data_IF_514982503469
#
_entry.id   IF_514982503469
#
_cell.length_a   1.000
_cell.length_b   1.000
_cell.length_c   1.000
_cell.angle_alpha   90.00
_cell.angle_beta   90.00
_cell.angle_gamma   90.00
#
_symmetry.space_group_name_H-M   'P 1'
#
loop_
_entity.id
_entity.type
_entity.pdbx_description
1 polymer ?
#
# COMPACT_ATOMS: atom_id res chain seq x y z
N UNK A 1 -3.16 -52.53 42.91
CA UNK A 1 -3.95 -52.36 41.84
C UNK A 1 -2.74 -51.56 40.98
N UNK A 2 -2.27 -51.12 39.76
CA UNK A 2 -1.58 -49.82 39.68
C UNK A 2 -2.09 -50.06 37.75
N UNK A 3 -2.25 -48.95 37.48
CA UNK A 3 -2.72 -48.85 36.17
C UNK A 3 -2.12 -46.91 35.86
N UNK A 4 -0.64 -47.03 35.56
CA UNK A 4 -0.44 -45.45 34.86
C UNK A 4 -0.95 -45.06 33.77
N UNK A 5 -1.28 -43.45 34.18
CA UNK A 5 -1.99 -42.70 32.89
C UNK A 5 -1.03 -42.09 32.41
N UNK A 6 -0.93 -42.58 31.18
CA UNK A 6 -0.06 -41.81 30.05
C UNK A 6 -0.98 -40.77 29.90
N UNK A 7 -0.69 -39.69 29.45
CA UNK A 7 -1.19 -38.04 28.91
C UNK A 7 -0.04 -38.29 27.21
N UNK A 8 -1.19 -38.22 26.21
CA UNK A 8 -0.73 -37.90 24.61
C UNK A 8 -0.74 -36.01 24.98
N UNK A 9 0.57 -35.33 25.18
CA UNK A 9 0.69 -34.00 24.73
C UNK A 9 0.72 -33.73 23.35
N UNK A 10 -0.29 -33.63 22.37
CA UNK A 10 -0.31 -33.41 21.30
C UNK A 10 0.38 -31.99 21.02
N UNK A 11 1.39 -31.94 20.08
CA UNK A 11 2.11 -30.41 19.57
C UNK A 11 0.98 -30.13 18.63
N UNK A 12 0.51 -29.45 18.43
CA UNK A 12 -0.11 -28.74 17.56
C UNK A 12 1.44 -27.68 17.11
N UNK A 13 1.27 -27.61 15.86
CA UNK A 13 2.45 -26.94 15.09
C UNK A 13 1.50 -25.74 14.71
N UNK A 14 1.72 -24.56 14.83
CA UNK A 14 1.08 -23.40 14.63
C UNK A 14 1.97 -23.09 13.31
N UNK A 15 0.92 -23.87 11.86
CA UNK A 15 2.01 -23.10 10.56
C UNK A 15 1.26 -22.08 10.43
N UNK A 16 2.18 -21.08 10.47
CA UNK A 16 2.17 -19.62 10.06
C UNK A 16 1.93 -19.40 8.98
N UNK A 17 0.87 -19.30 8.27
CA UNK A 17 1.12 -19.16 6.63
C UNK A 17 1.31 -17.65 6.69
N UNK A 18 2.40 -16.94 6.37
CA UNK A 18 2.61 -15.77 6.30
C UNK A 18 2.03 -15.68 4.91
N UNK A 19 0.90 -14.70 4.63
CA UNK A 19 0.31 -13.95 3.52
C UNK A 19 1.23 -12.98 2.70
N UNK A 20 1.81 -13.99 1.91
CA UNK A 20 2.88 -13.13 1.06
C UNK A 20 2.04 -12.14 -0.08
N UNK A 21 2.25 -10.65 1.06
CA UNK A 21 1.56 -9.47 0.66
C UNK A 21 2.29 -9.44 -0.96
N UNK A 22 1.17 -9.31 -1.95
CA UNK A 22 1.61 -9.11 -3.35
C UNK A 22 2.20 -7.44 -3.09
N UNK A 23 2.69 -7.18 -4.49
CA UNK A 23 3.26 -5.95 -4.57
C UNK A 23 2.41 -5.00 -4.33
N UNK A 24 2.02 -3.77 -4.00
CA UNK A 24 0.88 -2.69 -3.30
C UNK A 24 2.05 -1.17 -3.56
N UNK A 25 0.90 -0.20 -4.35
CA UNK A 25 1.13 1.12 -4.05
C UNK A 25 0.08 1.68 -3.34
N UNK A 26 0.74 2.34 -1.99
CA UNK A 26 -0.63 2.99 -1.17
C UNK A 26 -0.45 4.58 -1.87
N UNK A 27 -1.53 5.21 -2.18
CA UNK A 27 -1.72 7.12 -2.37
C UNK A 27 -2.02 7.86 -1.32
N UNK A 28 -0.96 8.16 -0.59
CA UNK A 28 -0.62 8.42 0.77
C UNK A 28 -0.92 10.50 0.88
N UNK A 29 -1.51 10.55 1.72
CA UNK A 29 -0.96 12.17 2.49
C UNK A 29 -0.36 11.96 3.50
N UNK A 30 0.73 12.71 3.65
CA UNK A 30 2.00 13.31 4.26
C UNK A 30 2.04 14.42 4.91
N UNK A 31 1.26 14.48 5.92
CA UNK A 31 1.11 16.18 6.45
C UNK A 31 0.50 17.01 5.24
N UNK A 32 1.20 17.99 5.08
CA UNK A 32 0.93 19.50 3.72
C UNK A 32 1.18 18.17 2.42
N UNK A 33 1.42 17.41 2.07
CA UNK A 33 2.38 16.60 1.29
C UNK A 33 1.42 15.41 0.63
N UNK A 34 1.90 14.63 -0.51
CA UNK A 34 1.37 13.73 -0.90
C UNK A 34 2.18 12.66 -1.42
N UNK A 35 2.38 11.28 -1.67
CA UNK A 35 3.19 10.44 -2.34
C UNK A 35 2.61 9.18 -2.95
N UNK A 36 2.93 8.64 -3.90
CA UNK A 36 2.62 7.03 -3.90
C UNK A 36 3.97 6.49 -3.48
N UNK A 37 3.40 5.51 -2.08
CA UNK A 37 4.41 5.09 -1.31
C UNK A 37 4.32 3.13 -1.85
N UNK A 38 5.84 2.94 -2.67
CA UNK A 38 5.45 1.32 -3.23
C UNK A 38 6.24 0.49 -2.13
N UNK A 39 5.49 -1.18 -2.29
CA UNK A 39 5.87 -1.90 -1.72
C UNK A 39 5.97 -3.24 -2.23
N UNK A 40 7.71 -3.88 -2.50
CA UNK A 40 7.62 -4.82 -3.23
C UNK A 40 6.86 -6.00 -2.48
N UNK A 41 6.51 -7.32 -3.60
CA UNK A 41 6.74 -8.33 -3.39
C UNK A 41 7.07 -8.84 -2.01
N UNK A 42 6.05 -9.54 -1.09
CA UNK A 42 6.36 -9.73 0.66
C UNK A 42 6.87 -8.46 1.23
N UNK A 43 7.13 -7.14 1.19
CA UNK A 43 6.87 -5.90 2.18
C UNK A 43 5.45 -5.70 2.26
N UNK A 44 5.32 -5.10 3.19
CA UNK A 44 4.05 -4.29 3.61
C UNK A 44 3.91 -3.14 4.69
N UNK A 45 3.12 -2.84 5.13
CA UNK A 45 3.19 -1.95 5.59
C UNK A 45 3.11 -1.83 7.51
N UNK A 46 3.08 -3.31 7.87
CA UNK A 46 2.86 -3.85 9.30
C UNK A 46 3.87 -2.75 10.22
N UNK A 47 3.86 -3.22 11.25
CA UNK A 47 4.32 -2.16 12.56
C UNK A 47 5.03 -0.81 12.00
N UNK A 48 4.15 0.02 11.06
CA UNK A 48 4.93 1.08 10.31
C UNK A 48 6.41 0.99 9.61
N UNK A 49 6.15 0.13 9.14
CA UNK A 49 7.66 0.06 7.90
C UNK A 49 7.47 0.51 7.07
N UNK A 50 8.57 1.88 6.59
CA UNK A 50 8.49 2.62 5.27
C UNK A 50 8.50 1.81 4.48
N UNK A 51 7.74 2.73 3.46
CA UNK A 51 7.65 1.84 1.90
C UNK A 51 9.62 1.82 1.36
N UNK A 52 9.18 0.56 0.17
CA UNK A 52 10.60 0.82 -0.28
C UNK A 52 10.93 1.40 -1.54
N UNK A 53 10.50 2.09 -2.12
CA UNK A 53 10.59 3.53 -2.96
C UNK A 53 8.92 4.42 -2.86
N UNK A 54 9.53 5.65 -3.03
CA UNK A 54 8.36 6.87 -2.92
C UNK A 54 8.54 7.90 -3.75
N UNK A 55 7.33 8.32 -4.05
CA UNK A 55 7.76 9.66 -5.11
C UNK A 55 6.29 10.83 -4.66
N UNK A 56 7.20 11.78 -4.50
CA UNK A 56 6.12 12.63 -3.67
C UNK A 56 5.69 13.63 -4.84
N UNK A 57 4.87 14.07 -4.68
CA UNK A 57 3.78 15.36 -5.10
C UNK A 57 4.13 16.53 -4.36
N UNK A 58 4.89 17.59 -4.93
CA UNK A 58 4.87 18.82 -4.25
C UNK A 58 3.37 19.99 -4.90
N UNK A 59 2.94 20.16 -4.12
CA UNK A 59 1.87 21.26 -4.22
C UNK A 59 2.47 22.59 -4.16
N UNK A 60 1.82 23.73 -4.63
CA UNK A 60 2.38 24.89 -4.47
C UNK A 60 1.82 25.70 -3.05
N UNK A 61 0.73 25.11 -2.26
CA UNK A 61 -0.27 25.19 -1.44
C UNK A 61 0.31 24.87 -0.17
N UNK A 62 0.88 24.00 0.24
CA UNK A 62 1.23 23.34 1.28
C UNK A 62 0.09 22.28 1.69
N UNK A 63 -0.86 22.05 0.70
CA UNK A 63 -1.82 21.24 0.92
C UNK A 63 -1.62 19.46 0.38
N UNK A 64 -2.10 18.65 0.85
CA UNK A 64 -1.99 17.26 0.20
C UNK A 64 -2.47 17.53 -1.24
N UNK A 65 -2.25 16.61 -2.55
CA UNK A 65 -3.42 16.61 -3.57
C UNK A 65 -4.43 16.57 -3.39
N UNK A 66 -5.82 16.97 -4.25
CA UNK A 66 -6.72 16.23 -4.25
C UNK A 66 -6.86 14.69 -5.18
N UNK A 67 -6.91 13.52 -4.90
CA UNK A 67 -6.39 12.06 -5.68
C UNK A 67 -8.09 12.13 -6.28
N UNK A 68 -9.26 12.43 -6.31
CA UNK A 68 -10.11 12.22 -6.75
C UNK A 68 -9.76 13.01 -7.88
N UNK A 69 -11.02 12.42 -9.13
CA UNK A 69 -11.46 13.10 -10.61
C UNK A 69 -10.21 13.83 -11.40
N UNK A 70 -8.50 13.18 -10.71
CA UNK A 70 -7.50 13.54 -11.30
C UNK A 70 -6.99 12.70 -11.49
N UNK A 71 -5.98 12.51 -12.93
CA UNK A 71 -5.09 11.59 -13.20
C UNK A 71 -3.75 12.37 -12.49
N UNK A 72 -3.27 11.17 -11.61
CA UNK A 72 -2.21 11.90 -10.57
C UNK A 72 -0.74 10.70 -11.51
N UNK A 73 0.03 11.30 -11.34
CA UNK A 73 1.35 10.53 -12.13
C UNK A 73 2.48 10.70 -11.39
N UNK A 74 3.59 9.90 -11.00
CA UNK A 74 5.08 10.69 -10.62
C UNK A 74 5.86 9.55 -11.04
N UNK A 75 7.42 9.64 -10.94
CA UNK A 75 8.10 8.63 -10.97
C UNK A 75 9.07 8.23 -9.91
N UNK A 76 8.96 7.42 -9.59
CA UNK A 76 9.86 6.56 -8.67
C UNK A 76 11.62 6.56 -8.79
N UNK A 77 12.02 6.66 -7.88
CA UNK A 77 13.18 6.72 -7.81
C UNK A 77 14.21 5.81 -9.05
N UNK A 78 13.23 4.62 -8.64
CA UNK A 78 13.96 3.60 -9.69
C UNK A 78 13.51 3.68 -10.94
N UNK A 79 13.04 4.63 -11.49
CA UNK A 79 12.60 5.45 -12.94
C UNK A 79 11.06 4.52 -13.39
N UNK A 80 10.81 3.80 -12.37
CA UNK A 80 9.37 3.27 -12.82
C UNK A 80 8.26 4.69 -12.67
N UNK A 81 7.41 4.54 -13.53
CA UNK A 81 5.95 5.81 -13.64
C UNK A 81 5.04 5.32 -13.23
N UNK A 82 4.88 5.93 -12.33
CA UNK A 82 3.12 5.05 -11.48
C UNK A 82 2.10 6.25 -11.85
N UNK A 83 0.95 6.20 -12.66
CA UNK A 83 -0.40 7.12 -13.06
C UNK A 83 -1.62 5.96 -12.46
N UNK A 84 -2.47 6.77 -11.28
CA UNK A 84 -3.59 6.64 -10.85
C UNK A 84 -4.62 7.51 -11.78
N UNK A 85 -6.01 6.95 -11.88
CA UNK A 85 -7.46 7.85 -12.05
C UNK A 85 -8.23 7.15 -10.93
N UNK A 86 -7.99 8.01 -9.96
CA UNK A 86 -9.24 8.35 -9.05
C UNK A 86 -10.73 8.59 -9.25
N UNK A 87 -11.89 7.44 -8.87
CA UNK A 87 -13.12 8.34 -8.95
C UNK A 87 -13.79 9.25 -7.53
N UNK A 88 -14.29 9.92 -7.57
CA UNK A 88 -14.85 10.44 -6.33
C UNK A 88 -15.82 9.63 -5.49
N UNK A 89 -15.81 10.17 -4.27
CA UNK A 89 -17.04 9.55 -3.21
C UNK A 89 -17.31 8.11 -2.98
N UNK A 90 -16.05 7.18 -3.10
CA UNK A 90 -16.17 5.92 -3.17
C UNK A 90 -16.06 4.94 -1.53
N UNK A 91 -16.74 4.25 -1.18
CA UNK A 91 -16.47 3.78 0.17
C UNK A 91 -15.27 3.33 0.42
N UNK A 92 -15.40 2.87 1.61
CA UNK A 92 -13.98 1.94 2.27
C UNK A 92 -14.06 0.63 1.56
N UNK A 93 -12.75 0.13 1.35
CA UNK A 93 -12.84 -1.06 0.48
C UNK A 93 -13.12 -1.34 -0.51
N UNK A 94 -14.01 -0.25 -1.37
CA UNK A 94 -14.54 -0.45 -2.78
C UNK A 94 -13.90 -0.08 -3.83
N UNK A 95 -13.76 -0.44 -5.32
CA UNK A 95 -12.78 -0.50 -6.60
C UNK A 95 -12.85 0.97 -6.16
N UNK A 96 -11.70 1.69 -6.52
CA UNK A 96 -11.74 3.47 -6.67
C UNK A 96 -11.37 4.20 -8.04
N UNK A 97 -11.05 2.93 -8.48
CA UNK A 97 -10.42 3.45 -10.22
C UNK A 97 -9.47 2.87 -10.66
N UNK A 98 -8.71 2.71 -11.92
CA UNK A 98 -7.22 2.07 -12.48
C UNK A 98 -6.23 2.89 -12.04
N UNK A 99 -5.01 2.36 -11.79
CA UNK A 99 -3.92 2.53 -12.38
C UNK A 99 -2.96 2.44 -13.34
N UNK A 100 -2.21 2.30 -13.67
CA UNK A 100 -0.89 2.22 -14.79
C UNK A 100 0.69 1.88 -13.85
N UNK A 101 1.31 1.02 -14.37
CA UNK A 101 2.76 1.01 -13.80
C UNK A 101 3.43 0.98 -15.51
N UNK A 102 4.14 2.20 -16.21
CA UNK A 102 5.08 2.35 -16.61
C UNK A 102 6.38 1.61 -15.95
N UNK A 103 7.02 0.62 -16.60
CA UNK A 103 8.44 0.56 -16.81
C UNK A 103 8.83 0.74 -18.02
N UNK A 104 10.26 1.37 -18.00
CA UNK A 104 11.42 2.08 -19.50
C UNK A 104 11.19 0.70 -20.10
N UNK A 105 11.02 0.72 -21.38
CA UNK A 105 11.04 -0.12 -22.81
C UNK A 105 9.76 -1.62 -22.62
N UNK A 106 9.00 -1.01 -21.45
CA UNK A 106 8.45 -2.40 -21.77
C UNK A 106 6.72 -1.77 -21.62
N UNK A 107 5.54 -2.65 -21.81
CA UNK A 107 4.11 -2.31 -21.92
C UNK A 107 3.86 -1.57 -20.70
N UNK A 108 2.70 -0.70 -20.63
CA UNK A 108 1.92 -0.64 -19.06
C UNK A 108 1.23 -1.80 -18.21
N UNK A 109 1.78 -1.74 -17.07
CA UNK A 109 0.70 -3.23 -16.62
C UNK A 109 -0.42 -2.54 -15.84
N UNK A 110 -1.57 -2.80 -15.97
CA UNK A 110 -2.59 -2.25 -15.10
C UNK A 110 -2.74 -2.75 -13.82
N UNK A 111 -3.48 -1.87 -13.23
CA UNK A 111 -3.74 -1.94 -11.15
C UNK A 111 -4.99 -1.25 -11.00
N UNK A 112 -5.90 -2.43 -9.80
CA UNK A 112 -6.37 -2.03 -9.49
C UNK A 112 -6.27 -1.17 -8.17
N UNK A 113 -6.97 -0.33 -7.61
CA UNK A 113 -6.96 0.98 -6.71
C UNK A 113 -8.75 0.90 -6.09
N UNK A 114 -8.40 0.65 -4.79
CA UNK A 114 -9.39 0.59 -3.57
C UNK A 114 -8.92 1.68 -2.60
N UNK A 115 -10.03 2.62 -2.28
CA UNK A 115 -10.69 3.33 -1.42
C UNK A 115 -9.76 2.36 0.41
N UNK A 116 -9.01 3.40 0.69
CA UNK A 116 -8.19 2.73 2.42
C UNK A 116 -9.04 3.67 3.36
N UNK A 117 -9.04 2.98 4.75
CA UNK A 117 -9.60 3.14 5.77
C UNK A 117 -8.84 4.39 6.96
N UNK A 118 -8.29 5.62 5.71
CA UNK A 118 -6.91 6.46 6.16
C UNK A 118 -5.89 6.22 7.09
N UNK A 119 -6.39 4.97 7.61
CA UNK A 119 -4.81 4.40 9.01
C UNK A 119 -3.70 5.01 8.27
N UNK A 120 -2.77 5.14 9.34
CA UNK A 120 -1.16 5.73 9.27
C UNK A 120 -0.32 4.19 8.82
N UNK A 121 0.19 4.66 8.04
CA UNK A 121 0.60 3.73 6.84
C UNK A 121 2.52 3.50 7.11
N UNK A 122 2.84 4.46 7.79
CA UNK A 122 4.54 4.73 8.36
C UNK A 122 4.53 6.25 8.90
N UNK A 123 5.40 6.14 9.93
CA UNK A 123 6.31 7.89 9.82
C UNK A 123 7.38 7.97 9.29
N UNK A 124 7.41 9.19 9.13
CA UNK A 124 8.85 10.16 8.79
C UNK A 124 9.06 11.08 9.57
N UNK A 125 9.88 10.77 10.85
CA UNK A 125 10.14 11.86 12.29
C UNK A 125 8.76 12.03 12.80
N UNK A 126 8.25 13.59 12.53
CA UNK A 126 6.67 13.61 13.63
C UNK A 126 6.19 13.55 12.45
N UNK A 127 6.23 13.69 11.37
CA UNK A 127 4.75 13.45 10.10
C UNK A 127 4.39 12.31 9.88
N UNK A 128 3.09 11.88 9.99
CA UNK A 128 2.57 10.27 9.61
C UNK A 128 2.12 10.97 8.14
N UNK A 129 2.43 9.44 7.45
CA UNK A 129 1.76 9.02 6.22
C UNK A 129 0.35 8.22 6.72
N UNK A 130 -0.40 9.09 5.77
CA UNK A 130 -2.03 8.49 5.82
C UNK A 130 -2.26 7.46 4.53
N UNK A 131 -2.45 6.02 4.67
CA UNK A 131 -2.88 5.45 3.43
C UNK A 131 -4.48 5.97 3.23
N UNK A 132 -4.78 6.44 1.75
CA UNK A 132 -6.28 7.19 1.32
C UNK A 132 -6.68 6.36 0.40
N UNK A 133 -5.58 5.24 -0.25
CA UNK A 133 -6.02 4.17 -1.54
C UNK A 133 -4.87 3.58 -0.70
N UNK A 134 -4.79 2.13 -1.46
CA UNK A 134 -3.98 1.55 -1.97
C UNK A 134 -4.78 0.84 -3.66
N UNK A 135 -3.27 0.32 -4.33
CA UNK A 135 -3.16 -0.19 -5.63
C UNK A 135 -2.42 -1.73 -5.67
N UNK A 136 -2.99 -2.62 -6.29
CA UNK A 136 -2.09 -4.07 -6.39
C UNK A 136 -2.34 -4.25 -7.76
N UNK A 137 -1.70 -4.80 -8.51
CA UNK A 137 -1.71 -5.18 -9.77
C UNK A 137 -2.83 -6.24 -10.33
N UNK A 138 -3.13 -5.97 -11.41
CA UNK A 138 -4.32 -6.80 -11.97
C UNK A 138 -4.23 -8.19 -12.24
#
# INVERSE_FOLDING_TARGET
MKLTSTALMALFATLSTSQQTGETVYLTNCGSTSEFSYYRPGHNSENRTPPDDRCRFQTGNNLPVNWENNARSCTFGTGVRFESRIGSGVPINAYAGPATQFIPGQAGRPWDCFRDNLRVLYQDGATSCNAVYWCNPQ
#
